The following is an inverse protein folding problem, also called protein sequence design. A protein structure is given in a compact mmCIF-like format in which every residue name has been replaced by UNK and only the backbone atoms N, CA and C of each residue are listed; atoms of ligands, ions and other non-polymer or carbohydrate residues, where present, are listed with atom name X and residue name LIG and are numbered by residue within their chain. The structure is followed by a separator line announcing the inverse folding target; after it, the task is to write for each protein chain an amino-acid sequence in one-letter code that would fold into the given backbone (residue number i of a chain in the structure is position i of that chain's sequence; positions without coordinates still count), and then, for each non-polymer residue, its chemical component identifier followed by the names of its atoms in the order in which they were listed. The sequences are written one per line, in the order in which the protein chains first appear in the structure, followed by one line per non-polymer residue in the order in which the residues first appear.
data_IF_088224830002
#
_entry.id   IF_088224830002
#
_cell.length_a   1.000
_cell.length_b   1.000
_cell.length_c   1.000
_cell.angle_alpha   90.00
_cell.angle_beta   90.00
_cell.angle_gamma   90.00
#
_symmetry.space_group_name_H-M   'P 1'
#
loop_
_entity.id
_entity.type
_entity.pdbx_description
1 polymer ?
#
# COMPACT_ATOMS: atom_id res chain seq x y z
N UNK A 1 -13.99 12.25 -9.81
CA UNK A 1 -14.12 12.64 -8.35
C UNK A 1 -15.44 11.22 -7.73
N UNK A 2 -15.46 10.34 -8.38
CA UNK A 2 -16.42 9.71 -7.42
C UNK A 2 -15.13 8.53 -6.51
N UNK A 3 -14.51 8.87 -6.57
CA UNK A 3 -13.04 7.98 -6.45
C UNK A 3 -12.99 8.70 -4.73
N UNK A 4 -13.09 10.35 -4.43
CA UNK A 4 -12.75 10.83 -2.94
C UNK A 4 -13.43 10.02 -1.66
N UNK A 5 -14.70 9.82 -2.67
CA UNK A 5 -16.29 9.79 -1.40
C UNK A 5 -15.69 8.30 -0.46
N UNK A 6 -14.84 7.54 -1.10
CA UNK A 6 -14.17 6.06 -0.15
C UNK A 6 -13.56 6.69 0.83
N UNK A 7 -13.01 7.69 1.12
CA UNK A 7 -11.98 8.38 2.13
C UNK A 7 -12.76 9.69 2.71
N UNK A 8 -13.77 10.68 2.06
CA UNK A 8 -14.05 11.13 2.55
C UNK A 8 -15.74 10.98 3.05
N UNK A 9 -15.86 11.16 3.73
CA UNK A 9 -17.81 10.69 4.48
C UNK A 9 -18.38 11.84 4.40
N UNK A 10 -17.59 13.34 4.92
CA UNK A 10 -18.30 14.61 4.94
C UNK A 10 -17.43 15.66 4.78
N UNK A 11 -17.68 16.20 3.94
CA UNK A 11 -17.07 17.59 3.24
C UNK A 11 -17.80 18.86 3.85
N UNK A 12 -17.21 18.89 4.78
CA UNK A 12 -16.77 20.03 5.32
C UNK A 12 -15.33 20.71 5.01
N UNK A 13 -14.91 21.98 5.04
CA UNK A 13 -13.80 22.33 4.81
C UNK A 13 -12.63 21.51 5.34
N UNK A 14 -12.41 20.30 4.77
CA UNK A 14 -11.58 19.75 5.08
C UNK A 14 -10.23 19.53 3.87
N UNK A 15 -9.12 20.51 4.02
CA UNK A 15 -7.77 20.40 3.73
C UNK A 15 -7.33 19.00 3.61
N UNK A 16 -7.08 18.35 1.99
CA UNK A 16 -6.74 17.00 1.94
C UNK A 16 -5.35 17.05 2.95
N UNK A 17 -5.08 16.24 3.12
CA UNK A 17 -3.82 15.76 3.46
C UNK A 17 -2.76 15.97 2.35
N UNK A 18 -2.08 16.84 2.22
CA UNK A 18 -1.20 16.92 1.35
C UNK A 18 -0.07 15.76 1.35
N UNK A 19 0.00 14.85 2.51
CA UNK A 19 0.87 13.97 2.76
C UNK A 19 0.59 12.21 2.34
N UNK A 20 0.89 11.96 1.45
CA UNK A 20 0.85 10.52 1.40
C UNK A 20 0.97 9.56 2.41
N UNK A 21 0.56 8.40 3.11
CA UNK A 21 1.18 8.00 4.09
C UNK A 21 1.64 6.94 4.04
N UNK A 22 1.40 6.44 2.71
CA UNK A 22 3.14 4.88 2.36
C UNK A 22 3.29 5.37 1.38
N UNK A 23 4.72 6.01 1.61
CA UNK A 23 5.16 5.76 0.38
C UNK A 23 6.40 5.32 0.19
N UNK A 24 6.99 4.28 -1.06
CA UNK A 24 8.23 3.88 -1.68
C UNK A 24 9.12 4.71 -1.91
N UNK A 25 10.33 4.59 -1.53
CA UNK A 25 11.59 4.78 -2.62
C UNK A 25 10.90 4.85 -4.00
N UNK A 26 11.57 5.81 -4.71
CA UNK A 26 11.18 6.22 -6.35
C UNK A 26 11.85 4.71 -7.07
N UNK A 27 13.17 4.05 -6.48
CA UNK A 27 13.71 2.88 -6.85
C UNK A 27 12.77 1.55 -6.51
N UNK A 28 12.18 1.77 -6.01
CA UNK A 28 10.76 0.53 -5.51
C UNK A 28 9.65 1.30 -6.85
N UNK A 29 9.25 -0.37 -7.28
CA UNK A 29 8.21 -0.07 -7.88
C UNK A 29 6.90 -1.01 -7.06
N UNK A 30 5.54 -0.98 -6.77
CA UNK A 30 4.67 -1.20 -5.95
C UNK A 30 3.23 -1.07 -6.85
N UNK A 31 2.58 -1.91 -7.19
CA UNK A 31 1.63 -2.10 -8.17
C UNK A 31 -0.02 -3.12 -7.18
N UNK A 32 -0.67 -1.92 -7.04
CA UNK A 32 -1.70 -2.52 -5.84
C UNK A 32 -2.46 -3.81 -6.75
N UNK A 33 -2.95 -3.69 -8.08
CA UNK A 33 -3.34 -4.83 -9.26
C UNK A 33 -2.71 -6.03 -8.64
N UNK A 34 -0.91 -6.50 -9.02
CA UNK A 34 -0.88 -7.49 -8.68
C UNK A 34 -0.57 -8.31 -7.38
N UNK A 35 -0.99 -7.23 -6.61
CA UNK A 35 -1.40 -7.69 -5.22
C UNK A 35 -3.18 -8.21 -4.86
N UNK A 36 -3.71 -7.45 -5.15
CA UNK A 36 -5.44 -7.66 -5.43
C UNK A 36 -5.39 -8.84 -6.32
N UNK A 37 -4.64 -9.12 -7.35
CA UNK A 37 -4.89 -10.47 -8.36
C UNK A 37 -4.46 -11.51 -7.40
N UNK A 38 -3.85 -11.23 -6.93
CA UNK A 38 -3.28 -12.47 -5.59
C UNK A 38 -3.87 -12.60 -4.29
N UNK A 39 -5.11 -12.15 -4.49
CA UNK A 39 -6.14 -12.22 -3.67
C UNK A 39 -5.76 -11.90 -2.25
N UNK A 40 -4.83 -10.66 -1.90
CA UNK A 40 -4.44 -10.57 -0.69
C UNK A 40 -5.82 -8.64 -0.44
N UNK A 41 -6.27 -9.70 0.65
CA UNK A 41 -7.43 -7.99 0.98
C UNK A 41 -6.61 -6.88 1.63
N UNK A 42 -7.31 -5.91 1.31
CA UNK A 42 -6.99 -4.32 1.79
C UNK A 42 -6.29 -4.11 3.17
N UNK A 43 -7.11 -4.92 4.05
CA UNK A 43 -6.23 -5.21 5.86
C UNK A 43 -5.05 -5.48 5.98
N UNK A 44 -4.98 -6.80 5.07
CA UNK A 44 -3.72 -7.02 5.15
C UNK A 44 -2.62 -6.29 4.65
N UNK A 45 -2.72 -5.28 4.87
CA UNK A 45 -1.36 -4.37 4.59
C UNK A 45 -1.88 -2.98 5.22
N UNK A 46 -3.10 -2.07 5.33
CA UNK A 46 -3.70 -1.05 5.64
C UNK A 46 -4.11 -1.15 7.27
N UNK A 47 -4.41 -2.67 7.69
CA UNK A 47 -5.23 -2.86 8.86
C UNK A 47 -6.65 -2.65 8.46
N UNK A 48 -7.80 -2.30 9.76
CA UNK A 48 -9.01 -2.34 9.23
C UNK A 48 -9.37 -0.93 9.32
N UNK A 49 -9.31 -0.24 7.58
CA UNK A 49 -9.30 1.14 7.02
C UNK A 49 -10.71 1.40 7.30
N UNK A 50 -12.04 0.28 7.37
CA UNK A 50 -13.19 0.88 7.10
C UNK A 50 -13.59 1.21 8.78
N UNK A 51 -13.06 1.18 9.57
CA UNK A 51 -13.42 1.75 11.27
C UNK A 51 -12.12 2.78 11.31
N UNK A 52 -11.33 3.08 10.56
CA UNK A 52 -10.19 3.93 10.81
C UNK A 52 -10.63 5.04 10.25
N UNK A 53 -10.64 6.42 11.34
CA UNK A 53 -10.77 7.85 11.36
C UNK A 53 -10.16 8.05 10.23
N UNK A 54 -8.91 7.94 10.27
CA UNK A 54 -8.43 8.26 9.47
C UNK A 54 -7.10 7.19 8.90
N UNK A 55 -6.55 6.98 7.92
CA UNK A 55 -5.08 6.15 7.02
C UNK A 55 -4.31 6.49 8.12
N UNK A 56 -3.39 5.39 8.95
CA UNK A 56 -2.38 5.23 9.35
C UNK A 56 -1.56 4.32 8.61
N UNK A 57 -0.36 4.55 9.15
CA UNK A 57 0.53 3.27 8.78
C UNK A 57 0.71 2.50 9.70
N UNK A 58 -0.01 1.28 9.10
CA UNK A 58 -0.03 -0.15 10.47
C UNK A 58 1.06 -1.03 10.05
N UNK A 59 1.18 -1.09 8.69
CA UNK A 59 2.45 -2.01 8.20
C UNK A 59 3.29 -1.23 7.77
N UNK A 60 4.98 -1.68 8.35
CA UNK A 60 6.04 -0.73 7.72
C UNK A 60 6.32 -0.95 6.65
N UNK A 61 6.17 -0.29 5.25
CA UNK A 61 7.09 0.54 4.26
C UNK A 61 8.44 0.46 4.35
N UNK A 62 8.89 -1.40 4.54
CA UNK A 62 10.41 -1.63 4.00
C UNK A 62 10.32 -2.58 3.51
N UNK A 63 12.00 -2.72 3.11
CA UNK A 63 11.94 -4.36 2.15
C UNK A 63 11.89 -5.52 3.12
N UNK A 64 12.01 -5.30 4.43
CA UNK A 64 12.10 -6.94 5.02
C UNK A 64 10.35 -7.26 5.35
N UNK A 65 9.68 -6.52 5.23
CA UNK A 65 8.22 -6.60 5.34
C UNK A 65 7.76 -7.77 4.13
N UNK A 66 8.45 -6.47 2.98
CA UNK A 66 7.64 -6.92 2.10
C UNK A 66 8.30 -8.54 1.61
N UNK A 67 9.38 -8.54 1.79
CA UNK A 67 10.00 -10.29 1.36
C UNK A 67 10.14 -11.29 2.16
N UNK A 68 9.36 -10.85 3.53
CA UNK A 68 9.10 -11.76 4.80
C UNK A 68 7.76 -12.33 4.35
N UNK A 69 6.39 -11.01 3.95
CA UNK A 69 5.28 -11.42 3.52
C UNK A 69 5.53 -12.19 2.04
N UNK A 70 6.36 -12.07 0.85
CA UNK A 70 6.51 -13.05 0.18
C UNK A 70 6.83 -14.12 -0.22
N UNK A 71 7.67 -14.50 1.05
CA UNK A 71 8.39 -15.45 1.20
C UNK A 71 7.02 -16.14 2.21
N UNK A 72 6.52 -15.91 2.89
CA UNK A 72 5.18 -16.68 3.25
C UNK A 72 3.83 -17.16 2.24
N UNK A 73 3.94 -15.67 1.35
CA UNK A 73 2.93 -16.24 0.17
C UNK A 73 3.89 -17.10 -0.61
N UNK A 74 4.88 -17.90 -0.77
CA UNK A 74 5.47 -18.34 -1.88
C UNK A 74 5.29 -17.20 -3.53
N UNK A 75 5.63 -15.94 -3.01
CA UNK A 75 5.63 -14.79 -4.11
C UNK A 75 6.97 -14.68 -4.34
N UNK A 76 7.00 -14.45 -5.89
CA UNK A 76 8.43 -13.97 -6.56
C UNK A 76 9.78 -12.63 -5.26
N UNK A 77 10.42 -13.21 -4.85
CA UNK A 77 11.31 -12.29 -4.02
C UNK A 77 12.29 -11.86 -4.50
N UNK A 78 12.76 -12.04 -5.79
CA UNK A 78 13.85 -11.44 -6.31
C UNK A 78 14.36 -10.37 -6.60
N UNK A 79 15.27 -9.90 -6.50
CA UNK A 79 15.82 -8.25 -6.50
C UNK A 79 14.73 -7.37 -7.83
N UNK A 80 14.33 -7.63 -8.66
CA UNK A 80 14.28 -7.11 -10.24
C UNK A 80 12.23 -7.37 -9.96
N UNK A 81 11.79 -8.12 -9.16
CA UNK A 81 10.48 -8.42 -8.42
C UNK A 81 10.20 -6.77 -7.99
N UNK A 82 10.88 -5.69 -7.43
CA UNK A 82 10.39 -4.78 -7.10
C UNK A 82 11.24 -3.15 -7.43
N UNK A 83 12.60 -3.85 -8.08
CA UNK A 83 13.82 -2.62 -8.46
C UNK A 83 13.70 -2.60 -10.18
N UNK A 84 14.25 -1.37 -10.25
CA UNK A 84 14.79 -1.56 -11.25
C UNK A 84 16.16 -1.93 -11.05
N UNK A 85 16.31 -3.54 -11.58
CA UNK A 85 18.08 -3.51 -11.78
C UNK A 85 18.26 -3.13 -13.18
N UNK A 86 18.70 -2.02 -12.92
CA UNK A 86 19.78 -1.24 -14.71
C UNK A 86 20.58 -2.51 -15.05
N UNK A 87 20.15 -2.71 -16.34
CA UNK A 87 20.72 -4.08 -16.88
C UNK A 87 22.61 -3.79 -17.11
#
# INVERSE_FOLDING_TARGET
MKQCRVCHVEMGERTIPSRRVYEVPDFVFFSHARHFAAKLECQSCHGDVALQASVQAQQPVRMKWCVDCHKSSKAPAACNTCHELGQ
#
